data_IF_217830567497
#
_entry.id   IF_217830567497
#
_cell.length_a   1.000
_cell.length_b   1.000
_cell.length_c   1.000
_cell.angle_alpha   90.00
_cell.angle_beta   90.00
_cell.angle_gamma   90.00
#
_symmetry.space_group_name_H-M   'P 1'
#
loop_
_entity.id
_entity.type
_entity.pdbx_description
1 polymer ?
#
# COMPACT_ATOMS: atom_id res chain seq x y z
N UNK A 1 5.20 16.47 -10.67
CA UNK A 1 6.19 16.65 -9.32
C UNK A 1 7.26 15.71 -10.07
N UNK A 2 8.14 15.97 -10.52
CA UNK A 2 8.74 14.42 -10.59
C UNK A 2 9.71 13.80 -9.08
N UNK A 3 9.89 12.52 -9.26
CA UNK A 3 10.51 11.76 -8.35
C UNK A 3 11.95 11.67 -8.47
N UNK A 4 12.40 11.75 -9.53
CA UNK A 4 14.35 11.60 -10.11
C UNK A 4 13.89 12.78 -10.61
N UNK A 5 15.56 13.99 -10.07
CA UNK A 5 16.03 14.89 -10.67
C UNK A 5 17.17 14.23 -11.84
N UNK A 6 17.92 13.48 -11.64
CA UNK A 6 18.72 12.96 -12.21
C UNK A 6 19.12 11.32 -12.65
N UNK A 7 18.83 10.91 -13.63
CA UNK A 7 19.49 9.09 -13.49
C UNK A 7 20.66 9.38 -14.76
N UNK A 8 22.09 8.56 -14.35
CA UNK A 8 22.65 8.26 -15.48
C UNK A 8 23.29 7.04 -15.14
N UNK A 9 24.12 6.13 -16.28
CA UNK A 9 24.91 5.24 -16.37
C UNK A 9 26.02 5.46 -16.17
N UNK A 10 26.71 4.91 -15.34
CA UNK A 10 28.45 4.86 -15.03
C UNK A 10 28.86 3.19 -15.78
N UNK A 11 29.84 3.79 -16.89
CA UNK A 11 30.22 2.53 -17.32
C UNK A 11 31.10 2.03 -16.97
N UNK A 12 31.57 3.30 -15.97
CA UNK A 12 33.37 2.38 -15.11
C UNK A 12 32.57 1.49 -13.90
N UNK A 13 31.53 2.26 -13.45
CA UNK A 13 31.18 0.61 -12.62
C UNK A 13 29.98 -0.39 -12.63
N UNK A 14 29.44 0.00 -14.33
CA UNK A 14 28.24 -0.73 -14.70
C UNK A 14 27.16 -0.75 -13.56
N UNK A 15 27.05 0.53 -12.62
CA UNK A 15 25.74 1.00 -11.52
C UNK A 15 24.85 2.48 -12.81
N UNK A 16 23.39 2.07 -12.43
CA UNK A 16 22.48 3.05 -12.51
C UNK A 16 22.04 3.74 -11.75
N UNK A 17 22.88 5.21 -11.48
CA UNK A 17 22.76 6.05 -10.45
C UNK A 17 21.80 7.09 -10.58
N UNK A 18 21.07 6.68 -9.40
CA UNK A 18 19.35 7.29 -9.54
C UNK A 18 19.61 9.11 -8.40
N UNK A 19 19.36 9.81 -8.92
CA UNK A 19 19.09 11.05 -7.61
C UNK A 19 18.00 11.23 -7.44
N UNK A 20 16.88 11.35 -6.04
CA UNK A 20 16.08 11.40 -6.12
C UNK A 20 15.79 13.10 -5.98
N UNK A 21 14.01 13.75 -6.31
CA UNK A 21 14.04 14.69 -6.61
C UNK A 21 14.70 15.68 -5.10
N UNK A 22 15.52 16.19 -4.01
CA UNK A 22 15.82 16.92 -3.58
C UNK A 22 14.53 17.96 -3.11
N UNK A 23 13.64 18.07 -3.56
CA UNK A 23 12.17 19.07 -2.81
C UNK A 23 11.48 17.82 -2.32
N UNK A 24 11.41 16.61 -2.41
CA UNK A 24 11.10 15.52 -1.56
C UNK A 24 11.66 14.55 -0.55
N UNK A 25 12.79 15.83 -0.30
CA UNK A 25 13.19 15.42 1.32
C UNK A 25 12.75 15.41 2.65
N UNK A 26 11.58 16.12 2.50
CA UNK A 26 10.95 16.74 3.63
C UNK A 26 9.85 15.09 3.58
N UNK A 27 9.16 14.99 2.79
CA UNK A 27 8.78 13.65 2.76
C UNK A 27 9.42 12.19 2.95
N UNK A 28 10.25 12.26 2.66
CA UNK A 28 11.69 11.34 2.69
C UNK A 28 12.09 10.93 4.21
N UNK A 29 11.94 12.20 5.13
CA UNK A 29 12.30 12.47 6.45
C UNK A 29 11.49 12.02 7.21
N UNK A 30 11.05 10.05 7.11
CA UNK A 30 10.16 9.69 7.91
C UNK A 30 10.63 8.54 8.87
N UNK A 31 10.71 8.73 10.04
CA UNK A 31 10.91 7.94 11.56
C UNK A 31 11.02 6.47 11.33
N UNK A 32 11.46 5.40 12.35
CA UNK A 32 11.75 4.61 12.21
C UNK A 32 11.01 3.48 12.06
N UNK A 33 9.81 3.52 11.56
CA UNK A 33 8.58 2.69 11.17
C UNK A 33 8.99 2.43 9.47
N UNK A 34 10.44 2.37 8.95
CA UNK A 34 10.35 2.17 8.04
C UNK A 34 11.07 0.40 7.52
N UNK A 35 11.51 -0.04 8.85
CA UNK A 35 11.67 -1.57 8.97
C UNK A 35 10.64 -2.45 9.14
N UNK A 36 9.31 -1.70 10.05
CA UNK A 36 8.47 -2.47 9.73
C UNK A 36 8.02 -2.73 8.48
N UNK A 37 7.86 -1.82 7.67
CA UNK A 37 7.26 -1.42 6.28
C UNK A 37 8.03 -2.59 5.35
N UNK A 38 9.31 -2.51 5.27
CA UNK A 38 9.96 -3.39 4.65
C UNK A 38 10.04 -4.74 4.94
N UNK A 39 9.78 -4.98 5.89
CA UNK A 39 9.19 -6.66 6.07
C UNK A 39 8.14 -7.55 5.62
N UNK A 40 7.08 -6.27 5.91
CA UNK A 40 5.75 -6.94 5.08
C UNK A 40 5.42 -6.77 3.65
N UNK A 41 6.49 -5.98 3.27
CA UNK A 41 6.19 -5.34 1.20
C UNK A 41 7.37 -6.07 0.91
N UNK A 42 8.56 -6.57 1.40
CA UNK A 42 8.92 -8.14 1.09
C UNK A 42 8.20 -9.45 0.79
N UNK A 43 7.51 -9.30 2.13
CA UNK A 43 5.90 -10.92 1.91
C UNK A 43 5.40 -10.34 0.46
N UNK A 44 4.83 -9.28 0.44
CA UNK A 44 4.04 -9.03 -0.74
C UNK A 44 4.57 -8.77 -1.64
N UNK A 45 6.08 -8.98 -2.42
CA UNK A 45 6.49 -8.81 -3.52
C UNK A 45 5.76 -8.91 -4.54
N UNK A 46 6.00 -8.26 -5.25
CA UNK A 46 4.99 -8.63 -6.82
C UNK A 46 3.66 -7.83 -6.82
N UNK A 47 2.65 -8.16 -5.65
CA UNK A 47 1.76 -8.21 -5.08
C UNK A 47 1.55 -6.26 -4.64
N UNK A 48 1.67 -5.55 -5.54
CA UNK A 48 1.03 -3.96 -6.06
C UNK A 48 0.14 -3.72 -5.59
N UNK A 49 -0.86 -4.31 -5.59
CA UNK A 49 -2.25 -3.78 -5.11
C UNK A 49 -2.46 -3.94 -3.36
N UNK A 50 -1.78 -4.28 -3.00
CA UNK A 50 -1.71 -5.11 -1.62
C UNK A 50 -0.47 -4.53 -0.82
N UNK A 51 0.58 -3.87 -1.79
CA UNK A 51 1.31 -3.34 -1.04
C UNK A 51 1.01 -1.75 -0.62
N UNK A 52 0.09 -1.19 -1.88
CA UNK A 52 -0.39 0.29 -1.65
C UNK A 52 -1.58 0.04 -0.85
N UNK A 53 -2.32 -1.15 -0.39
CA UNK A 53 -3.21 -0.65 0.37
C UNK A 53 -2.82 -1.35 1.85
N UNK A 54 -1.60 -1.55 1.94
CA UNK A 54 -1.17 -2.04 3.36
C UNK A 54 -0.56 -0.48 3.70
N UNK A 55 0.50 0.23 3.10
CA UNK A 55 0.94 1.26 3.28
C UNK A 55 -0.49 2.27 3.94
N UNK A 56 -1.57 2.77 2.91
CA UNK A 56 -2.52 3.17 3.38
C UNK A 56 -2.94 2.72 4.67
N UNK A 57 -3.57 1.80 4.75
CA UNK A 57 -3.93 1.03 6.09
C UNK A 57 -3.25 1.01 7.33
N UNK A 58 -1.98 1.09 7.67
CA UNK A 58 -0.65 1.27 8.27
C UNK A 58 -0.77 2.68 9.02
N UNK A 59 -0.86 3.72 8.10
CA UNK A 59 -1.17 5.31 8.38
C UNK A 59 -2.37 5.19 9.08
N UNK A 60 -3.20 4.89 8.93
CA UNK A 60 -5.21 4.81 9.66
C UNK A 60 -4.51 4.67 11.02
N UNK A 61 -4.88 6.05 11.58
CA UNK A 61 -5.24 5.40 13.64
C UNK A 61 -5.76 4.34 13.77
N UNK A 62 -5.54 4.36 14.92
CA UNK A 62 -6.05 2.62 15.54
C UNK A 62 -7.68 2.52 15.45
N UNK A 63 -8.39 3.60 15.94
CA UNK A 63 -9.90 3.20 16.22
C UNK A 63 -10.70 3.43 14.67
N UNK A 64 -10.01 3.46 13.53
CA UNK A 64 -10.25 3.31 12.41
C UNK A 64 -10.57 1.80 12.35
N UNK A 65 -12.12 1.83 11.56
CA UNK A 65 -12.55 0.28 11.77
C UNK A 65 -13.48 0.10 10.25
N UNK A 66 -13.96 1.11 9.45
CA UNK A 66 -14.52 0.88 8.67
C UNK A 66 -14.34 1.67 7.32
N UNK A 67 -14.02 1.09 6.33
CA UNK A 67 -13.99 1.84 5.02
C UNK A 67 -14.72 1.45 3.44
N UNK A 68 -15.08 2.28 2.95
CA UNK A 68 -15.62 2.13 2.01
C UNK A 68 -15.15 0.98 0.58
N UNK A 69 -15.31 0.66 0.15
CA UNK A 69 -14.69 0.30 -1.42
C UNK A 69 -14.73 1.07 -2.53
N UNK A 70 -15.14 2.46 -2.82
CA UNK A 70 -14.88 3.90 -3.08
C UNK A 70 -13.51 4.28 -2.57
N UNK A 71 -13.36 4.35 -1.29
CA UNK A 71 -11.88 4.81 -0.96
C UNK A 71 -11.29 3.92 -1.52
N UNK A 72 -11.09 2.88 -1.53
CA UNK A 72 -10.22 1.92 -1.65
C UNK A 72 -9.69 1.43 -3.00
N UNK A 73 -11.03 1.57 -4.22
CA UNK A 73 -10.56 2.30 -5.49
C UNK A 73 -9.78 3.28 -5.91
N UNK A 74 -9.98 4.62 -5.37
CA UNK A 74 -9.93 5.97 -5.68
C UNK A 74 -8.21 5.72 -5.12
N UNK A 75 -7.86 4.97 -3.91
CA UNK A 75 -6.35 5.07 -3.46
C UNK A 75 -5.83 3.86 -4.78
N UNK A 76 -6.17 2.78 -4.99
CA UNK A 76 -5.42 1.94 -5.84
C UNK A 76 -5.38 2.60 -7.16
N UNK A 77 -6.29 4.09 -7.54
CA UNK A 77 -6.39 4.53 -8.89
C UNK A 77 -6.87 3.58 -10.11
N UNK A 78 -7.83 2.58 -9.55
CA UNK A 78 -7.85 1.66 -10.83
C UNK A 78 -8.73 2.13 -12.01
N UNK A 79 -8.79 1.78 -12.97
CA UNK A 79 -9.42 2.96 -14.09
C UNK A 79 -10.53 1.49 -15.02
N UNK A 80 -10.20 0.43 -14.51
CA UNK A 80 -11.10 -0.97 -14.86
C UNK A 80 -12.68 -0.49 -14.31
N UNK A 81 -13.57 -1.38 -14.81
CA UNK A 81 -14.64 -1.49 -14.71
C UNK A 81 -15.13 -1.82 -13.03
N UNK A 82 -16.11 -1.43 -12.47
CA UNK A 82 -16.66 -1.32 -10.86
C UNK A 82 -16.23 -3.00 -10.42
N UNK A 83 -16.80 -3.91 -11.06
CA UNK A 83 -16.52 -5.74 -10.28
C UNK A 83 -15.35 -5.77 -10.55
N UNK A 84 -14.04 -5.99 -11.52
CA UNK A 84 -13.02 -6.07 -11.71
C UNK A 84 -12.42 -5.15 -10.74
N UNK A 85 -12.55 -3.81 -10.49
CA UNK A 85 -11.71 -3.23 -9.61
C UNK A 85 -11.66 -3.70 -7.89
N UNK A 86 -13.44 -4.09 -7.90
CA UNK A 86 -13.82 -4.76 -6.54
C UNK A 86 -13.02 -6.20 -6.48
N UNK A 87 -12.77 -7.23 -7.13
CA UNK A 87 -11.92 -8.30 -7.32
C UNK A 87 -10.36 -8.07 -7.00
N UNK A 88 -9.75 -7.00 -7.72
CA UNK A 88 -8.64 -6.71 -7.27
C UNK A 88 -8.31 -6.27 -5.68
N UNK A 89 -9.47 -5.12 -5.33
CA UNK A 89 -9.38 -5.34 -4.09
C UNK A 89 -9.32 -6.20 -2.95
N UNK A 90 -10.50 -7.38 -3.12
CA UNK A 90 -10.61 -8.38 -2.32
C UNK A 90 -9.81 -9.41 -2.49
N UNK A 91 -9.22 -9.72 -3.61
CA UNK A 91 -7.62 -10.17 -3.75
C UNK A 91 -6.49 -9.14 -2.79
N UNK A 92 -6.29 -7.95 -2.74
CA UNK A 92 -5.35 -7.41 -1.92
C UNK A 92 -5.53 -7.80 -0.46
N UNK A 93 -6.74 -7.58 -0.41
CA UNK A 93 -6.93 -7.82 1.11
C UNK A 93 -6.62 -9.11 1.97
N UNK A 94 -7.10 -10.32 1.03
CA UNK A 94 -6.94 -11.73 1.41
C UNK A 94 -5.41 -11.68 1.37
N UNK A 95 -4.02 -11.12 0.36
CA UNK A 95 -3.26 -10.70 1.05
C UNK A 95 -2.35 -10.27 1.73
N UNK A 96 -2.96 -9.41 2.25
CA UNK A 96 -2.81 -8.59 3.51
C UNK A 96 -3.12 -9.48 4.86
N UNK A 97 -4.44 -10.46 4.53
CA UNK A 97 -4.72 -11.66 6.02
C UNK A 97 -3.34 -13.01 5.80
N UNK A 98 -3.15 -13.43 4.77
CA UNK A 98 -2.48 -14.04 4.44
C UNK A 98 -0.99 -13.66 4.96
N UNK A 99 0.05 -12.98 4.69
CA UNK A 99 0.84 -11.67 5.50
C UNK A 99 0.58 -11.62 6.80
N UNK A 100 -0.55 -11.68 7.42
CA UNK A 100 -0.70 -11.46 8.77
C UNK A 100 -1.08 -10.23 9.04
N UNK A 101 -0.67 -9.32 8.42
CA UNK A 101 -1.34 -8.02 9.03
C UNK A 101 -2.67 -7.16 8.92
N UNK A 102 -3.54 -7.94 8.42
CA UNK A 102 -4.91 -7.86 8.18
C UNK A 102 -5.94 -8.68 8.82
N UNK A 103 -6.87 -8.77 9.86
CA UNK A 103 -8.13 -9.54 9.92
C UNK A 103 -9.30 -8.23 9.75
N UNK A 104 -10.39 -9.23 8.58
CA UNK A 104 -11.53 -8.36 8.41
C UNK A 104 -12.50 -9.30 7.90
N UNK A 105 -13.58 -8.35 7.59
CA UNK A 105 -14.71 -9.00 6.85
C UNK A 105 -14.83 -7.96 5.76
N UNK A 106 -15.86 -8.25 4.87
CA UNK A 106 -16.49 -7.31 3.93
C UNK A 106 -18.09 -7.64 4.25
N UNK A 107 -18.84 -6.30 4.07
CA UNK A 107 -19.74 -6.04 4.35
C UNK A 107 -20.68 -5.55 3.56
N UNK A 108 -21.62 -5.74 3.27
CA UNK A 108 -22.54 -4.80 1.56
C UNK A 108 -23.60 -3.74 2.63
N UNK A 109 -23.27 -2.77 2.15
CA UNK A 109 -24.16 -1.18 2.24
C UNK A 109 -24.55 -0.62 1.28
N UNK A 110 -25.85 -0.65 1.12
CA UNK A 110 -26.71 0.73 0.54
C UNK A 110 -25.84 0.15 -1.46
N UNK A 111 -25.65 -0.79 -1.29
CA UNK A 111 -24.94 -1.49 -2.98
C UNK A 111 -23.84 -1.16 -3.37
N UNK A 112 -22.78 -0.98 -2.15
CA UNK A 112 -21.37 -1.44 -2.42
C UNK A 112 -21.13 -2.02 -1.29
N UNK A 113 -19.50 -2.04 -1.02
CA UNK A 113 -18.66 -3.17 -0.54
C UNK A 113 -18.07 -1.72 0.84
N UNK A 114 -18.14 -2.43 2.27
CA UNK A 114 -17.29 -2.54 2.95
C UNK A 114 -16.51 -2.94 3.98
N UNK A 115 -15.21 -2.34 4.10
CA UNK A 115 -14.30 -3.33 4.41
C UNK A 115 -14.69 -2.86 5.54
N UNK A 116 -14.76 -3.84 6.75
CA UNK A 116 -14.56 -3.75 8.32
C UNK A 116 -13.34 -4.16 8.56
N UNK A 117 -12.55 -3.78 9.21
CA UNK A 117 -11.22 -3.91 9.94
C UNK A 117 -11.74 -4.68 11.56
N UNK A 118 -11.14 -6.20 11.85
CA UNK A 118 -11.54 -6.69 12.95
C UNK A 118 -10.20 -6.36 13.87
N UNK A 119 -9.01 -6.64 13.36
CA UNK A 119 -7.46 -5.97 13.55
C UNK A 119 -6.43 -5.63 12.47
N UNK A 120 -5.55 -4.95 13.04
CA UNK A 120 -4.20 -4.85 12.30
C UNK A 120 -3.02 -5.28 13.27
N UNK A 121 -2.35 -6.00 12.22
CA UNK A 121 -1.00 -6.55 13.44
C UNK A 121 0.16 -5.55 12.62
N UNK A 122 0.51 -3.97 13.12
CA UNK A 122 1.65 -3.08 12.80
C UNK A 122 2.79 -3.63 13.08
N UNK A 123 3.14 -4.90 14.23
CA UNK A 123 4.33 -5.22 14.49
C UNK A 123 4.11 -7.08 14.04
N UNK A 124 4.87 -6.69 12.83
CA UNK A 124 5.12 -8.34 12.14
C UNK A 124 6.12 -9.17 12.75
N UNK A 125 6.32 -9.44 13.88
CA UNK A 125 7.30 -10.36 14.30
C UNK A 125 8.36 -11.08 14.01
#
# INVERSE_FOLDING_TARGET
MSLVSTSYYDEGTDEVIIRPNPDLNTLYRVDGKTRLYLKILKTLSRKESAQALYLYLVELPDHFYRIGFDRLRERLQLTSHKGAQNATIKKALEQLDEAGFLKYTIEKNRGDYVLVILSRNKKVT
#
